data_IF_103220107910
#
_entry.id   IF_103220107910
#
_cell.length_a   1.000
_cell.length_b   1.000
_cell.length_c   1.000
_cell.angle_alpha   90.00
_cell.angle_beta   90.00
_cell.angle_gamma   90.00
#
_symmetry.space_group_name_H-M   'P 1'
#
loop_
_entity.id
_entity.type
_entity.pdbx_description
1 polymer ?
#
# COMPACT_ATOMS: atom_id res chain seq x y z
N UNK A 1 10.75 8.26 -22.28
CA UNK A 1 10.59 7.53 -21.07
C UNK A 1 10.80 8.22 -19.86
N UNK A 2 9.91 8.40 -18.95
CA UNK A 2 10.38 8.77 -17.71
C UNK A 2 11.06 7.45 -16.77
N UNK A 3 12.10 7.01 -16.52
CA UNK A 3 12.56 5.74 -15.85
C UNK A 3 12.44 6.03 -14.22
N UNK A 4 11.52 5.47 -13.54
CA UNK A 4 11.33 5.19 -11.83
C UNK A 4 12.97 5.29 -11.50
N UNK A 5 13.03 5.75 -10.49
CA UNK A 5 14.71 5.86 -9.29
C UNK A 5 14.24 4.03 -9.51
N UNK A 6 13.39 3.28 -9.39
CA UNK A 6 13.54 2.05 -8.94
C UNK A 6 13.90 1.11 -9.89
N UNK A 7 14.21 1.41 -11.18
CA UNK A 7 14.49 0.80 -12.66
C UNK A 7 15.42 0.38 -12.50
N UNK A 8 16.63 0.28 -11.49
CA UNK A 8 17.87 -0.35 -11.62
C UNK A 8 18.37 -1.39 -10.94
N UNK A 9 18.87 -2.75 -11.49
CA UNK A 9 18.68 -4.13 -10.64
C UNK A 9 19.30 -4.31 -9.69
N UNK A 10 20.09 -3.10 -8.78
CA UNK A 10 20.52 -2.93 -7.42
C UNK A 10 19.08 -2.73 -6.63
N UNK A 11 18.13 -2.03 -7.11
CA UNK A 11 17.15 -1.44 -6.26
C UNK A 11 16.36 -2.10 -6.53
N UNK A 12 16.02 -3.15 -7.41
CA UNK A 12 14.82 -4.28 -8.03
C UNK A 12 15.18 -5.72 -7.07
N UNK A 13 16.26 -5.59 -6.23
CA UNK A 13 16.75 -6.82 -6.02
C UNK A 13 16.63 -5.97 -4.71
N UNK A 14 16.77 -5.13 -3.69
CA UNK A 14 16.28 -4.55 -2.68
C UNK A 14 15.10 -4.34 -2.39
N UNK A 15 14.33 -4.04 -3.21
CA UNK A 15 12.56 -3.85 -3.32
C UNK A 15 12.28 -4.88 -2.77
N UNK A 16 12.66 -5.60 -4.00
CA UNK A 16 11.68 -7.24 -3.70
C UNK A 16 12.33 -8.02 -2.21
N UNK A 17 13.51 -7.91 -2.04
CA UNK A 17 14.05 -9.23 -1.18
C UNK A 17 13.74 -8.51 0.54
N UNK A 18 14.12 -7.08 0.32
CA UNK A 18 13.84 -6.14 1.74
C UNK A 18 12.69 -5.83 1.94
N UNK A 19 11.78 -5.55 1.18
CA UNK A 19 9.94 -4.70 1.15
C UNK A 19 9.29 -5.76 0.75
N UNK A 20 9.03 -6.14 -0.41
CA UNK A 20 8.22 -7.15 -0.86
C UNK A 20 7.70 -8.09 -0.11
N UNK A 21 9.32 -9.09 -0.41
CA UNK A 21 8.80 -10.44 -0.03
C UNK A 21 8.21 -10.51 1.38
N UNK A 22 9.23 -9.64 2.26
CA UNK A 22 8.68 -9.78 3.92
C UNK A 22 7.11 -9.15 4.29
N UNK A 23 6.84 -8.12 3.93
CA UNK A 23 5.21 -7.46 3.29
C UNK A 23 3.86 -9.47 3.08
N UNK A 24 4.44 -9.41 2.03
CA UNK A 24 3.14 -10.61 1.57
C UNK A 24 3.43 -11.75 2.49
N UNK A 25 5.05 -12.34 2.98
CA UNK A 25 4.85 -13.40 4.04
C UNK A 25 3.87 -12.90 5.42
N UNK A 26 4.43 -12.27 5.78
CA UNK A 26 3.97 -11.41 7.30
C UNK A 26 2.36 -11.51 6.87
N UNK A 27 1.88 -10.50 5.58
CA UNK A 27 0.79 -10.47 5.08
C UNK A 27 -0.20 -11.74 5.16
N UNK A 28 0.38 -12.90 4.93
CA UNK A 28 -0.27 -14.08 4.99
C UNK A 28 -0.12 -15.41 5.93
N UNK A 29 0.56 -14.81 7.17
CA UNK A 29 0.96 -15.61 8.46
C UNK A 29 -0.56 -14.17 9.05
N UNK A 30 -0.67 -12.91 8.78
CA UNK A 30 -1.21 -12.27 9.72
C UNK A 30 -2.95 -12.72 9.83
N UNK A 31 -3.39 -12.93 8.43
CA UNK A 31 -4.63 -13.66 7.80
C UNK A 31 -4.83 -14.70 7.88
N UNK A 32 -3.74 -15.54 7.98
CA UNK A 32 -4.28 -16.80 8.60
C UNK A 32 -4.71 -17.06 10.21
N UNK A 33 -6.26 -17.62 9.49
CA UNK A 33 -6.96 -18.10 11.06
C UNK A 33 -6.64 -18.87 11.96
N UNK A 34 -5.12 -19.68 11.03
CA UNK A 34 -4.70 -21.36 11.92
C UNK A 34 -3.49 -20.62 12.62
N UNK A 35 -2.49 -19.54 12.36
CA UNK A 35 -1.52 -19.00 12.59
C UNK A 35 -1.39 -18.91 14.54
N UNK A 36 -0.35 -19.11 14.57
CA UNK A 36 -0.69 -19.04 16.35
C UNK A 36 -0.07 -17.57 16.61
N UNK A 37 -0.75 -16.95 17.71
CA UNK A 37 -0.44 -15.68 18.12
C UNK A 37 1.05 -15.29 18.56
N UNK A 38 1.90 -16.11 18.70
CA UNK A 38 3.24 -15.89 18.27
C UNK A 38 3.54 -15.88 16.82
N UNK A 39 3.26 -16.63 15.95
CA UNK A 39 3.62 -16.14 14.49
C UNK A 39 2.92 -15.08 14.34
N UNK A 40 2.08 -14.59 14.27
CA UNK A 40 1.43 -13.24 13.83
C UNK A 40 2.30 -11.70 14.46
N UNK A 41 2.60 -12.03 15.92
CA UNK A 41 4.06 -11.03 16.22
C UNK A 41 5.28 -11.25 16.00
N UNK A 42 5.57 -12.35 15.40
CA UNK A 42 6.53 -12.07 14.59
C UNK A 42 6.36 -11.46 12.85
N UNK A 43 5.12 -11.87 12.47
CA UNK A 43 4.87 -11.01 11.33
C UNK A 43 4.90 -9.06 11.59
N UNK A 44 4.44 -9.19 12.10
CA UNK A 44 4.00 -7.58 12.47
C UNK A 44 5.51 -7.35 12.62
N UNK A 45 6.72 -7.64 13.58
CA UNK A 45 7.50 -7.76 13.46
C UNK A 45 8.76 -7.46 12.03
N UNK A 46 8.15 -8.38 11.14
CA UNK A 46 8.92 -8.22 9.69
C UNK A 46 8.32 -7.46 9.10
N UNK A 47 6.89 -7.09 9.22
CA UNK A 47 6.14 -6.10 8.44
C UNK A 47 6.96 -4.37 8.71
N UNK A 48 7.25 -4.43 10.24
CA UNK A 48 7.28 -3.29 10.80
C UNK A 48 9.22 -2.80 10.18
N UNK A 49 9.50 -4.18 10.21
CA UNK A 49 10.94 -3.71 9.87
C UNK A 49 11.12 -3.58 7.96
N UNK A 50 10.44 -3.96 7.21
CA UNK A 50 9.92 -3.72 5.96
C UNK A 50 9.82 -2.49 5.58
N UNK A 51 8.99 -1.81 6.21
CA UNK A 51 8.32 -0.11 6.65
C UNK A 51 9.35 0.49 7.14
N UNK A 52 10.51 0.04 7.97
CA UNK A 52 11.64 0.59 8.09
C UNK A 52 12.48 0.81 7.22
N UNK A 53 12.92 0.11 6.39
CA UNK A 53 13.45 -0.30 4.95
C UNK A 53 13.04 1.04 3.88
N UNK A 54 11.56 0.57 4.05
CA UNK A 54 10.81 2.14 2.44
C UNK A 54 10.85 3.63 2.94
N UNK A 55 11.22 3.42 4.59
CA UNK A 55 11.56 4.63 5.01
C UNK A 55 12.57 5.36 4.90
N UNK A 56 13.95 4.89 4.19
CA UNK A 56 14.97 5.00 3.99
C UNK A 56 15.53 5.20 2.47
N UNK A 57 14.12 5.37 1.55
CA UNK A 57 13.83 5.31 0.25
C UNK A 57 13.63 6.51 -0.29
N UNK A 58 14.22 7.16 -1.30
CA UNK A 58 13.41 8.65 -1.69
C UNK A 58 12.31 8.69 -1.47
N UNK A 59 11.63 10.05 -1.70
CA UNK A 59 10.55 9.99 -1.24
C UNK A 59 9.89 10.07 -2.91
N UNK A 60 8.48 9.33 -3.10
CA UNK A 60 7.71 9.42 -4.28
C UNK A 60 7.28 10.76 -4.42
N UNK A 61 8.09 11.08 -5.66
CA UNK A 61 7.19 12.60 -6.26
C UNK A 61 6.96 12.33 -7.66
N UNK A 62 6.07 12.96 -8.57
CA UNK A 62 5.79 13.04 -9.91
C UNK A 62 6.31 12.92 -11.10
N UNK A 63 7.95 13.36 -10.45
CA UNK A 63 9.01 13.34 -11.23
C UNK A 63 9.86 12.12 -10.98
N UNK A 64 9.69 11.05 -10.11
CA UNK A 64 10.29 10.19 -9.48
C UNK A 64 9.50 9.08 -9.39
N UNK A 65 7.99 8.96 -9.99
CA UNK A 65 7.52 8.02 -9.78
C UNK A 65 6.64 7.84 -11.34
N UNK A 66 6.45 7.14 -11.94
CA UNK A 66 5.67 7.04 -13.11
C UNK A 66 3.98 6.18 -13.38
N UNK A 67 3.67 5.75 -12.82
CA UNK A 67 2.65 5.09 -12.25
C UNK A 67 1.09 6.28 -12.19
N UNK A 68 0.44 6.21 -13.01
CA UNK A 68 -1.04 7.00 -13.12
C UNK A 68 -1.14 6.72 -11.36
N UNK A 69 -1.48 6.15 -11.01
CA UNK A 69 -2.22 5.87 -9.46
C UNK A 69 -1.88 6.46 -8.20
N UNK A 70 0.01 6.08 -8.45
CA UNK A 70 0.87 6.30 -7.85
C UNK A 70 0.95 7.86 -7.99
N UNK A 71 0.90 8.57 -9.03
CA UNK A 71 0.49 9.90 -8.81
C UNK A 71 -0.68 10.74 -8.13
N UNK A 72 -1.73 10.01 -8.92
CA UNK A 72 -3.27 10.31 -7.83
C UNK A 72 -2.75 10.10 -6.39
N UNK A 73 -1.71 9.41 -6.02
CA UNK A 73 -1.69 8.79 -4.67
C UNK A 73 -1.30 9.97 -4.32
N UNK A 74 0.20 10.82 -4.60
CA UNK A 74 0.94 11.90 -4.37
C UNK A 74 0.24 12.88 -4.29
N UNK A 75 -0.81 13.05 -5.40
CA UNK A 75 -1.32 14.30 -5.20
C UNK A 75 -2.31 14.44 -3.59
N UNK A 76 -2.69 13.23 -3.44
CA UNK A 76 -3.80 12.96 -2.28
C UNK A 76 -3.29 12.99 -1.09
N UNK A 77 -1.40 12.48 -1.27
CA UNK A 77 -0.55 12.49 0.18
C UNK A 77 -0.15 14.56 0.68
N UNK A 78 -0.12 15.01 -0.86
CA UNK A 78 0.33 16.41 -0.64
C UNK A 78 -0.94 17.07 -0.10
N UNK A 79 -2.20 16.51 -0.45
CA UNK A 79 -3.32 17.47 -0.37
C UNK A 79 -3.66 17.22 1.05
N UNK A 80 -3.36 16.12 1.89
CA UNK A 80 -3.87 15.62 3.19
C UNK A 80 -2.84 16.51 3.89
N UNK A 81 -1.47 16.79 3.43
CA UNK A 81 -0.10 17.04 4.30
C UNK A 81 -0.91 18.55 4.31
N UNK A 82 -0.98 19.51 3.49
CA UNK A 82 -0.98 20.57 3.76
C UNK A 82 -2.28 21.04 4.33
N UNK A 83 -3.76 20.24 3.73
CA UNK A 83 -4.98 21.20 4.38
C UNK A 83 -5.37 20.46 5.51
N UNK A 84 -4.77 19.19 5.98
CA UNK A 84 -5.60 18.90 7.44
C UNK A 84 -3.82 19.46 8.76
N UNK A 85 -4.59 20.11 8.79
CA UNK A 85 -4.22 20.74 10.43
C UNK A 85 -3.67 19.46 11.15
N UNK A 86 -2.65 18.93 11.33
CA UNK A 86 -2.20 17.54 11.79
C UNK A 86 -1.26 18.05 12.52
N UNK A 87 -1.18 17.35 13.91
CA UNK A 87 0.13 17.49 14.72
C UNK A 87 1.13 17.09 14.01
N UNK A 88 2.86 17.82 14.10
CA UNK A 88 3.83 17.33 13.50
C UNK A 88 4.57 15.71 13.58
N UNK A 89 3.69 15.25 14.48
CA UNK A 89 4.06 13.61 14.96
C UNK A 89 3.28 13.13 13.49
N UNK A 90 1.78 13.35 13.95
CA UNK A 90 1.48 12.70 12.76
C UNK A 90 0.89 12.96 11.47
N UNK A 91 1.54 13.68 11.34
CA UNK A 91 2.27 14.42 10.00
C UNK A 91 3.22 13.19 9.11
N UNK A 92 4.09 13.13 9.95
CA UNK A 92 5.38 12.49 9.51
C UNK A 92 4.88 10.96 9.63
N UNK A 93 3.76 10.39 10.47
CA UNK A 93 3.20 9.39 10.24
C UNK A 93 2.58 9.36 8.98
N UNK A 94 1.77 10.16 9.06
CA UNK A 94 0.78 9.98 7.56
C UNK A 94 1.86 10.06 6.01
N UNK A 95 2.84 10.41 6.38
CA UNK A 95 3.70 10.98 5.19
C UNK A 95 4.34 9.55 5.05
N UNK A 96 4.62 8.74 6.08
CA UNK A 96 5.63 7.50 5.71
C UNK A 96 4.89 6.67 5.33
N UNK A 97 3.47 6.62 5.77
CA UNK A 97 2.27 5.57 5.51
C UNK A 97 2.05 5.98 4.12
N UNK A 98 1.82 7.04 3.33
CA UNK A 98 1.57 7.18 2.02
C UNK A 98 2.70 6.90 0.92
N UNK A 99 4.12 7.04 1.35
CA UNK A 99 5.08 7.13 0.79
C UNK A 99 5.42 5.42 0.46
N UNK A 100 4.90 5.06 1.69
CA UNK A 100 4.73 3.27 1.25
C UNK A 100 4.07 2.63 0.87
N UNK A 101 2.41 3.35 0.74
CA UNK A 101 1.99 2.17 -0.62
C UNK A 101 1.92 2.97 -1.72
N UNK A 102 2.45 4.54 -2.11
CA UNK A 102 3.00 4.67 -3.21
C UNK A 102 4.05 4.04 -4.09
N UNK A 103 5.57 3.49 -3.02
CA UNK A 103 5.94 3.20 -3.69
C UNK A 103 5.96 1.55 -4.11
N UNK A 104 4.76 1.24 -3.09
CA UNK A 104 4.74 -0.49 -2.92
C UNK A 104 3.81 -0.50 -5.40
N UNK A 105 2.64 0.76 -4.96
CA UNK A 105 2.18 0.46 -5.90
C UNK A 105 3.09 0.95 -7.42
N UNK A 106 4.07 2.16 -7.18
CA UNK A 106 5.05 2.28 -8.67
C UNK A 106 5.71 1.20 -8.97
N UNK A 107 6.34 0.28 -8.01
CA UNK A 107 6.87 -0.15 -7.91
C UNK A 107 6.73 -1.91 -8.83
N UNK A 108 5.67 -2.51 -8.16
CA UNK A 108 5.74 -4.04 -8.18
C UNK A 108 3.90 -4.45 -9.51
N UNK A 109 4.47 -5.14 -10.27
CA UNK A 109 3.05 -5.59 -11.24
C UNK A 109 2.24 -6.03 -10.25
N UNK A 110 1.75 -7.19 -9.56
CA UNK A 110 0.72 -7.63 -8.89
C UNK A 110 0.18 -6.57 -7.92
N UNK A 111 0.35 -5.57 -7.06
CA UNK A 111 -0.48 -4.79 -6.70
C UNK A 111 -0.22 -3.67 -7.39
N UNK A 112 0.11 -3.20 -8.88
CA UNK A 112 -0.64 -2.57 -9.63
C UNK A 112 -1.93 -3.41 -10.24
N UNK A 113 -1.91 -4.74 -10.66
CA UNK A 113 -3.27 -5.29 -11.49
C UNK A 113 -4.48 -5.38 -10.21
N UNK A 114 -3.78 -5.49 -8.74
CA UNK A 114 -4.80 -5.49 -7.43
C UNK A 114 -5.54 -3.62 -7.71
N UNK A 115 -4.42 -2.72 -7.76
CA UNK A 115 -5.07 -1.39 -7.37
C UNK A 115 -6.06 -1.16 -8.90
N UNK A 116 -5.70 -1.20 -10.16
CA UNK A 116 -5.97 -1.11 -11.62
C UNK A 116 -7.37 -2.38 -11.68
N UNK A 117 -7.28 -3.30 -10.56
CA UNK A 117 -9.04 -4.11 -10.84
C UNK A 117 -9.50 -3.13 -10.09
N UNK A 118 -9.44 -2.39 -8.73
CA UNK A 118 -9.99 -1.90 -7.84
C UNK A 118 -10.72 -0.85 -8.51
N UNK A 119 -9.78 0.20 -9.64
CA UNK A 119 -10.29 1.04 -10.25
C UNK A 119 -11.29 0.93 -11.07
N UNK A 120 -11.24 -0.36 -12.28
CA UNK A 120 -11.91 -1.28 -12.70
C UNK A 120 -13.51 -1.14 -11.98
N UNK A 121 -13.29 -2.17 -10.36
CA UNK A 121 -14.34 -1.91 -10.13
C UNK A 121 -15.02 -0.98 -9.32
N UNK A 122 -14.36 -0.24 -8.65
CA UNK A 122 -14.85 1.63 -8.48
C UNK A 122 -16.03 2.06 -9.68
N UNK A 123 -15.45 2.40 -10.97
CA UNK A 123 -15.49 2.72 -11.75
C UNK A 123 -17.50 1.63 -12.40
N UNK A 124 -16.99 0.79 -11.89
CA UNK A 124 -18.08 -0.02 -12.26
C UNK A 124 -19.38 -0.24 -11.19
N UNK A 125 -18.34 0.37 -9.81
CA UNK A 125 -19.63 0.73 -8.54
C UNK A 125 -20.41 2.17 -8.72
N UNK A 126 -21.79 1.64 -8.77
CA UNK A 126 -22.50 3.06 -8.81
C UNK A 126 -22.70 3.28 -7.63
N UNK A 127 -21.61 4.74 -7.39
CA UNK A 127 -22.05 5.25 -6.11
C UNK A 127 -23.30 5.09 -5.27
N UNK A 128 -23.62 4.44 -4.60
CA UNK A 128 -25.21 4.14 -3.94
C UNK A 128 -24.48 5.37 -2.82
N UNK A 129 -24.91 6.82 -2.38
CA UNK A 129 -25.21 7.33 -1.47
C UNK A 129 -25.29 6.84 -0.05
N UNK A 130 -24.49 6.84 0.62
CA UNK A 130 -24.43 5.87 1.67
C UNK A 130 -25.19 6.55 2.83
N UNK A 131 -26.96 6.12 3.04
CA UNK A 131 -27.47 6.24 4.40
C UNK A 131 -26.46 5.77 5.69
N UNK A 132 -25.98 6.57 5.96
CA UNK A 132 -25.24 5.98 7.60
C UNK A 132 -26.22 5.71 8.38
N UNK A 133 -26.80 4.80 8.50
CA UNK A 133 -27.69 4.18 9.42
C UNK A 133 -28.65 2.48 8.49
N UNK A 134 -27.69 1.79 9.93
CA UNK A 134 -28.51 0.63 10.05
C UNK A 134 -28.02 -0.61 9.26
N UNK A 135 -27.19 -1.27 8.84
CA UNK A 135 -26.98 -3.10 9.27
C UNK A 135 -25.47 -3.01 9.63
N UNK A 136 -25.30 -4.10 9.99
CA UNK A 136 -24.03 -4.59 10.86
C UNK A 136 -23.76 -5.49 10.28
N UNK A 137 -23.86 -6.02 8.47
CA UNK A 137 -23.12 -7.32 7.20
C UNK A 137 -22.66 -6.73 6.35
N UNK A 138 -21.58 -6.56 6.07
CA UNK A 138 -20.93 -6.81 5.12
C UNK A 138 -19.28 -7.14 5.12
N UNK A 139 -19.04 -8.19 5.34
CA UNK A 139 -17.66 -8.80 5.36
C UNK A 139 -17.33 -8.50 4.22
N UNK A 140 -16.28 -7.69 3.98
CA UNK A 140 -15.19 -7.58 2.88
C UNK A 140 -14.49 -8.75 2.62
N UNK A 141 -14.72 -9.72 1.83
CA UNK A 141 -14.68 -10.76 1.66
C UNK A 141 -13.36 -11.21 0.60
N UNK A 142 -13.23 -10.19 -0.90
CA UNK A 142 -13.34 -10.00 -2.14
C UNK A 142 -11.58 -10.83 -2.50
N UNK A 143 -10.76 -11.10 -1.96
CA UNK A 143 -10.02 -11.56 -1.81
C UNK A 143 -9.65 -12.76 -2.06
N UNK A 144 -10.90 -13.74 -1.27
CA UNK A 144 -10.73 -14.95 -1.53
C UNK A 144 -11.18 -16.14 -2.93
N UNK A 145 -11.73 -14.90 -3.72
CA UNK A 145 -12.19 -15.44 -5.15
C UNK A 145 -11.28 -15.69 -6.22
N UNK A 146 -9.93 -15.83 -5.86
CA UNK A 146 -8.35 -15.70 -6.75
C UNK A 146 -7.77 -16.92 -6.87
N UNK A 147 -8.17 -18.31 -6.87
CA UNK A 147 -7.60 -19.50 -6.66
C UNK A 147 -7.92 -20.47 -7.27
N UNK A 148 -8.44 -20.64 -8.49
CA UNK A 148 -8.72 -22.03 -8.83
C UNK A 148 -7.49 -22.40 -9.93
#
# INVERSE_FOLDING_TARGET
MKTTIYSTVPMQLFMTHAIKQPILDSVETLFDPNASKVSKLKAIRILWKAYQEVSKLPEPTLENTWHPNAHNLIILRDWVLEWCILDSKRVGLIRKVFNFVIILIDFDPPWRWVFDSLKEEADKMEWKSKDYGRTGETKYSWWRKLGC
#
